data_IF_040734504580
#
_entry.id   IF_040734504580
#
_cell.length_a   1.000
_cell.length_b   1.000
_cell.length_c   1.000
_cell.angle_alpha   90.00
_cell.angle_beta   90.00
_cell.angle_gamma   90.00
#
_symmetry.space_group_name_H-M   'P 1'
#
loop_
_entity.id
_entity.type
_entity.pdbx_description
1 polymer ?
#
# COMPACT_ATOMS: atom_id res chain seq x y z
N UNK A 1 1.83 -11.75 0.14
CA UNK A 1 0.49 -12.24 0.84
C UNK A 1 -0.34 -10.98 1.31
N UNK A 2 0.13 -9.57 0.65
CA UNK A 2 -0.49 -8.26 1.17
C UNK A 2 -2.10 -8.22 0.99
N UNK A 3 -2.68 -9.13 0.39
CA UNK A 3 -3.67 -9.37 -0.20
C UNK A 3 -4.97 -10.55 0.96
N UNK A 4 -4.07 -11.08 1.30
CA UNK A 4 -4.87 -11.76 2.53
C UNK A 4 -4.48 -11.64 3.83
N UNK A 5 -4.95 -10.09 4.03
CA UNK A 5 -4.79 -9.35 5.25
C UNK A 5 -6.11 -9.76 6.27
N UNK A 6 -7.19 -9.87 5.82
CA UNK A 6 -8.11 -10.52 7.05
C UNK A 6 -8.91 -11.52 6.61
N UNK A 7 -10.09 -11.94 7.15
CA UNK A 7 -10.94 -12.87 6.98
C UNK A 7 -11.93 -12.21 6.15
N UNK A 8 -11.84 -12.75 4.83
CA UNK A 8 -13.42 -12.10 4.34
C UNK A 8 -14.34 -13.66 4.15
N UNK A 9 -13.78 -14.37 4.16
CA UNK A 9 -15.04 -15.68 4.42
C UNK A 9 -14.31 -16.63 5.79
N UNK A 10 -15.65 -17.26 6.07
CA UNK A 10 -15.19 -18.21 7.09
C UNK A 10 -14.22 -19.24 6.31
N UNK A 11 -13.47 -19.86 7.78
CA UNK A 11 -11.99 -20.65 7.46
C UNK A 11 -10.86 -21.12 6.17
N UNK A 12 -10.71 -18.92 6.37
CA UNK A 12 -9.39 -18.58 5.44
C UNK A 12 -8.53 -18.39 6.57
N UNK A 13 -7.26 -18.10 6.30
CA UNK A 13 -6.30 -17.64 6.86
C UNK A 13 -6.02 -16.35 6.76
N UNK A 14 -5.54 -15.20 7.98
CA UNK A 14 -4.22 -14.37 7.29
C UNK A 14 -3.01 -14.61 6.96
N UNK A 15 -2.80 -14.84 5.99
CA UNK A 15 -1.61 -15.21 5.65
C UNK A 15 -0.43 -14.00 5.52
N UNK A 16 -0.89 -12.62 5.69
CA UNK A 16 -0.03 -11.83 6.43
C UNK A 16 0.48 -11.03 7.24
N UNK A 17 -0.48 -11.81 8.49
CA UNK A 17 0.17 -11.86 9.58
C UNK A 17 1.09 -13.30 9.71
N UNK A 18 0.65 -14.52 9.24
CA UNK A 18 1.35 -15.48 9.24
C UNK A 18 2.73 -15.46 9.02
N UNK A 19 2.95 -14.32 7.52
CA UNK A 19 4.25 -13.72 6.97
C UNK A 19 4.91 -13.38 7.86
N UNK A 20 4.36 -12.18 8.55
CA UNK A 20 5.20 -11.06 9.56
C UNK A 20 5.41 -12.04 10.79
N UNK A 21 4.76 -12.71 11.38
CA UNK A 21 5.25 -13.48 12.49
C UNK A 21 6.72 -13.95 12.17
N UNK A 22 6.86 -14.88 10.98
CA UNK A 22 7.65 -15.80 10.45
C UNK A 22 8.79 -15.06 10.09
N UNK A 23 8.87 -13.92 9.59
CA UNK A 23 10.23 -12.67 9.09
C UNK A 23 10.23 -12.30 10.69
N UNK A 24 9.47 -11.88 11.60
CA UNK A 24 9.95 -12.11 13.01
C UNK A 24 11.17 -13.08 13.91
N UNK A 25 10.28 -14.02 13.75
CA UNK A 25 11.28 -15.26 14.12
C UNK A 25 12.32 -15.60 13.84
N UNK A 26 12.73 -15.62 12.20
CA UNK A 26 13.52 -15.71 11.76
C UNK A 26 14.65 -14.44 12.22
N UNK A 27 14.37 -13.78 12.88
CA UNK A 27 15.00 -12.30 13.43
C UNK A 27 14.94 -11.34 13.05
N UNK A 28 14.52 -10.83 12.12
CA UNK A 28 14.27 -9.79 11.55
C UNK A 28 14.06 -8.08 12.89
N UNK A 29 14.95 -7.25 12.60
CA UNK A 29 14.87 -6.01 13.54
C UNK A 29 14.17 -4.82 13.20
N UNK A 30 13.59 -4.94 12.25
CA UNK A 30 13.03 -3.76 11.43
C UNK A 30 12.60 -4.36 9.74
N UNK A 31 11.45 -3.70 9.32
CA UNK A 31 10.82 -3.84 8.02
C UNK A 31 10.67 -2.42 7.25
N UNK A 32 11.31 -2.26 5.89
CA UNK A 32 11.49 -1.47 4.88
C UNK A 32 10.18 -1.93 3.87
N UNK A 33 9.18 -1.18 3.54
CA UNK A 33 8.43 -1.84 2.26
C UNK A 33 8.07 -0.72 1.53
N UNK A 34 7.11 -0.88 0.22
CA UNK A 34 6.28 -0.16 -0.22
C UNK A 34 5.25 -0.42 -0.68
N UNK A 35 3.86 0.14 -0.34
CA UNK A 35 2.68 0.59 -0.94
C UNK A 35 2.62 -1.00 -0.50
N UNK A 36 1.89 -0.77 0.84
CA UNK A 36 0.76 -1.93 1.37
C UNK A 36 -0.22 -2.09 0.61
N UNK A 37 -0.78 -3.34 0.61
CA UNK A 37 -2.33 -3.57 0.01
C UNK A 37 -2.75 -2.71 0.87
N UNK A 38 -3.00 -3.06 2.29
CA UNK A 38 -3.50 -2.34 3.48
C UNK A 38 -2.89 -1.77 4.13
N UNK A 39 -2.35 -1.18 4.87
CA UNK A 39 -2.07 0.12 5.76
C UNK A 39 -2.02 -0.71 6.84
N UNK A 40 -2.90 -1.28 7.22
CA UNK A 40 -3.08 -2.14 8.55
C UNK A 40 -2.12 -2.92 9.11
N UNK A 41 -1.60 -3.92 7.62
CA UNK A 41 -0.60 -5.04 7.82
C UNK A 41 0.77 -4.13 8.49
N UNK A 42 1.17 -3.23 8.63
CA UNK A 42 2.01 -2.56 9.44
C UNK A 42 2.23 -2.80 11.14
N UNK A 43 0.65 -3.35 11.33
CA UNK A 43 0.32 -3.36 13.11
C UNK A 43 0.76 -5.21 12.87
N UNK A 44 0.70 -5.64 11.94
CA UNK A 44 0.74 -7.19 12.02
C UNK A 44 2.55 -7.64 12.61
N UNK A 45 3.50 -6.34 12.04
CA UNK A 45 4.43 -6.79 13.10
C UNK A 45 4.88 -5.92 14.42
N UNK A 46 5.73 -6.56 15.51
CA UNK A 46 5.44 -5.58 16.84
C UNK A 46 7.17 -4.91 16.70
N UNK A 47 8.08 -5.13 15.41
CA UNK A 47 9.26 -4.09 15.08
C UNK A 47 9.14 -3.40 14.32
N UNK A 48 9.69 -1.96 14.42
CA UNK A 48 9.43 -0.96 13.59
C UNK A 48 9.20 -1.20 11.69
N UNK A 49 8.39 -0.26 11.73
CA UNK A 49 7.94 -0.78 9.68
C UNK A 49 7.77 0.55 9.13
N UNK A 50 8.72 0.76 8.44
CA UNK A 50 8.85 1.99 7.61
C UNK A 50 7.87 1.52 6.01
N UNK A 51 6.64 1.89 5.83
CA UNK A 51 6.14 1.80 4.69
C UNK A 51 6.12 2.88 3.64
N UNK A 52 6.65 3.24 2.83
CA UNK A 52 6.92 4.55 1.71
C UNK A 52 5.81 3.91 0.54
N UNK A 53 5.66 4.70 0.00
CA UNK A 53 4.80 5.67 -1.14
C UNK A 53 5.42 5.72 -2.24
N UNK A 54 5.15 4.75 -3.32
CA UNK A 54 5.53 5.74 -4.65
C UNK A 54 4.60 6.50 -5.59
N UNK A 55 3.65 6.93 -5.09
CA UNK A 55 2.72 7.53 -5.76
C UNK A 55 3.10 8.97 -5.82
N UNK A 56 4.35 9.55 -5.14
CA UNK A 56 4.77 10.90 -4.98
C UNK A 56 6.04 10.66 -6.52
N UNK A 57 6.71 9.74 -6.57
CA UNK A 57 7.33 9.55 -7.97
C UNK A 57 6.57 9.16 -9.20
N UNK A 58 5.68 8.70 -8.84
CA UNK A 58 4.78 8.20 -10.54
C UNK A 58 4.05 9.47 -10.87
N UNK A 59 3.22 10.08 -9.32
CA UNK A 59 2.95 11.51 -10.12
C UNK A 59 3.93 12.90 -10.56
N UNK A 60 4.76 12.74 -10.16
CA UNK A 60 6.12 13.69 -11.12
C UNK A 60 6.44 12.80 -12.26
N UNK A 61 6.41 11.48 -12.73
CA UNK A 61 6.53 10.88 -14.07
C UNK A 61 5.36 11.83 -14.91
N UNK A 62 4.45 11.50 -14.33
CA UNK A 62 3.08 12.25 -15.37
C UNK A 62 3.08 13.99 -15.35
N UNK A 63 3.14 14.83 -14.57
CA UNK A 63 3.70 16.09 -14.65
C UNK A 63 4.81 16.36 -15.39
N UNK A 64 5.28 15.36 -15.60
CA UNK A 64 6.57 16.01 -16.14
C UNK A 64 6.03 15.84 -18.06
N UNK A 65 5.04 15.24 -18.18
CA UNK A 65 4.81 15.16 -19.61
C UNK A 65 3.72 16.40 -20.43
N UNK A 66 3.77 17.23 -18.68
CA UNK A 66 2.39 18.24 -19.81
C UNK A 66 1.42 18.29 -20.28
N UNK A 67 0.56 17.02 -19.44
CA UNK A 67 -0.44 16.87 -19.93
C UNK A 67 -1.69 17.92 -19.53
N UNK A 68 -2.70 18.73 -20.52
CA UNK A 68 -3.86 19.21 -20.40
C UNK A 68 -4.98 18.68 -19.73
N UNK A 69 -6.14 19.22 -19.05
CA UNK A 69 -6.91 18.67 -18.32
C UNK A 69 -6.85 16.98 -17.54
N UNK A 70 -5.88 17.26 -17.40
CA UNK A 70 -5.72 15.29 -16.53
C UNK A 70 -7.08 15.13 -15.41
N UNK A 71 -7.43 13.35 -15.62
CA UNK A 71 -8.42 13.03 -14.72
C UNK A 71 -7.64 11.28 -14.18
N UNK A 72 -8.05 11.83 -12.69
CA UNK A 72 -7.51 10.46 -11.91
C UNK A 72 -8.32 9.64 -11.74
N UNK A 73 -8.41 7.92 -12.14
CA UNK A 73 -9.75 7.31 -12.32
C UNK A 73 -9.03 6.56 -11.15
N UNK A 74 -9.91 6.11 -10.02
CA UNK A 74 -9.79 5.09 -9.24
C UNK A 74 -10.13 3.34 -10.25
N UNK A 75 -9.75 2.35 -10.28
CA UNK A 75 -10.07 1.30 -10.97
C UNK A 75 -11.25 0.39 -9.53
N UNK A 76 -11.34 0.39 -8.55
CA UNK A 76 -12.15 0.65 -8.24
C UNK A 76 -12.24 1.07 -6.73
N UNK A 77 -13.25 0.63 -5.73
CA UNK A 77 -13.51 1.83 -4.51
C UNK A 77 -12.56 1.36 -3.30
N UNK A 78 -11.39 0.71 -3.63
CA UNK A 78 -10.61 0.14 -2.69
C UNK A 78 -9.51 0.93 -3.18
N UNK A 79 -9.08 1.26 -4.20
CA UNK A 79 -7.90 2.49 -4.59
C UNK A 79 -8.76 3.67 -4.58
N UNK A 80 -9.88 4.18 -4.60
CA UNK A 80 -10.22 5.51 -4.71
C UNK A 80 -9.27 6.37 -3.62
N UNK A 81 -9.12 6.17 -2.56
CA UNK A 81 -7.95 7.23 -1.77
C UNK A 81 -6.60 7.24 -2.62
N UNK A 82 -6.23 6.63 -3.15
CA UNK A 82 -5.00 6.73 -3.31
C UNK A 82 -4.97 7.65 -5.11
N UNK A 83 -6.15 7.11 -5.53
CA UNK A 83 -6.58 7.98 -7.04
C UNK A 83 -6.35 9.73 -6.20
N UNK A 84 -7.64 9.74 -4.95
CA UNK A 84 -7.41 11.31 -4.71
C UNK A 84 -6.15 11.64 -4.45
N UNK A 85 -5.19 11.14 -3.37
CA UNK A 85 -3.86 11.51 -3.33
C UNK A 85 -3.26 11.37 -4.68
N UNK A 86 -3.31 11.11 -5.56
CA UNK A 86 -2.89 11.12 -6.86
C UNK A 86 -3.04 12.47 -7.42
N UNK A 87 -4.39 12.77 -7.74
CA UNK A 87 -5.28 13.43 -8.24
C UNK A 87 -5.15 14.75 -7.82
N UNK A 88 -4.68 15.31 -6.19
CA UNK A 88 -3.92 16.33 -5.69
C UNK A 88 -2.86 17.02 -5.68
N UNK A 89 -1.84 15.74 -6.17
CA UNK A 89 -0.02 16.15 -6.88
C UNK A 89 -0.48 16.41 -7.77
N UNK A 90 -1.35 15.89 -9.31
CA UNK A 90 -1.69 16.57 -10.30
C UNK A 90 -1.88 17.59 -10.66
N UNK A 91 -3.02 18.30 -9.70
CA UNK A 91 -3.60 19.18 -9.82
C UNK A 91 -5.12 18.69 -11.18
N UNK A 92 -5.48 17.70 -10.63
CA UNK A 92 -6.34 17.00 -11.41
C UNK A 92 -7.66 16.67 -10.94
#
# INVERSE_FOLDING_TARGET
>A
YGRSDKKDQPRVPITARLVANLIEVAGANRVLTIDLHAGQIQGFFNIPVDELSAIPMLARYYMEKNFEDVVVTATDIGDAKRAGDTAKILNA
#
